data_IF_198486103751
#
_entry.id   IF_198486103751
#
_cell.length_a   1.000
_cell.length_b   1.000
_cell.length_c   1.000
_cell.angle_alpha   90.00
_cell.angle_beta   90.00
_cell.angle_gamma   90.00
#
_symmetry.space_group_name_H-M   'P 1'
#
loop_
_entity.id
_entity.type
_entity.pdbx_description
1 polymer ?
#
# COMPACT_ATOMS: atom_id res chain seq x y z
N UNK A 1 -9.18 -25.10 28.00
CA UNK A 1 -9.07 -25.31 26.61
C UNK A 1 -8.86 -24.43 25.91
N UNK A 2 -7.49 -24.71 25.13
CA UNK A 2 -6.96 -23.50 24.16
C UNK A 2 -7.30 -23.39 23.10
N UNK A 3 -7.92 -22.33 22.89
CA UNK A 3 -8.35 -22.40 21.69
C UNK A 3 -7.73 -21.52 20.65
N UNK A 4 -7.25 -22.13 20.06
CA UNK A 4 -5.95 -21.69 18.80
C UNK A 4 -6.97 -21.22 17.74
N UNK A 5 -6.58 -19.66 17.94
CA UNK A 5 -7.50 -18.87 16.58
C UNK A 5 -7.38 -19.62 15.46
N UNK A 6 -8.11 -19.88 14.23
CA UNK A 6 -7.37 -20.25 13.01
C UNK A 6 -6.82 -18.94 12.25
N UNK A 7 -5.37 -18.63 12.24
CA UNK A 7 -4.64 -17.89 11.77
C UNK A 7 -5.57 -16.88 10.99
N UNK A 8 -5.64 -15.72 10.96
CA UNK A 8 -6.33 -14.82 10.05
C UNK A 8 -6.37 -14.86 8.54
N UNK A 9 -5.16 -15.50 7.92
CA UNK A 9 -5.09 -15.71 7.00
C UNK A 9 -5.85 -16.88 6.11
N UNK A 10 -6.17 -17.55 6.86
CA UNK A 10 -7.36 -18.81 6.27
C UNK A 10 -8.63 -18.41 6.49
N UNK A 11 -9.01 -17.44 7.03
CA UNK A 11 -9.96 -16.72 6.81
C UNK A 11 -10.46 -15.46 5.54
N UNK A 12 -9.17 -15.11 5.40
CA UNK A 12 -8.70 -14.02 4.53
C UNK A 12 -8.52 -14.46 3.11
N UNK A 13 -7.84 -15.87 3.14
CA UNK A 13 -7.95 -16.47 1.79
C UNK A 13 -9.33 -16.83 1.57
N UNK A 14 -9.96 -17.51 2.30
CA UNK A 14 -11.38 -18.23 2.11
C UNK A 14 -12.38 -17.12 1.44
N UNK A 15 -12.10 -15.55 1.61
CA UNK A 15 -12.67 -14.08 1.43
C UNK A 15 -12.74 -14.40 0.03
N UNK A 16 -11.24 -14.25 -0.34
CA UNK A 16 -10.29 -14.22 -1.74
C UNK A 16 -10.89 -14.85 -2.82
N UNK A 17 -11.06 -16.22 -2.20
CA UNK A 17 -11.49 -17.23 -3.01
C UNK A 17 -13.14 -17.17 -3.37
N UNK A 18 -13.81 -16.82 -2.47
CA UNK A 18 -15.49 -16.50 -2.66
C UNK A 18 -15.39 -15.24 -3.82
N UNK A 19 -14.86 -14.24 -3.64
CA UNK A 19 -15.04 -13.12 -4.38
C UNK A 19 -14.40 -13.45 -5.86
N UNK A 20 -13.32 -14.21 -5.68
CA UNK A 20 -12.87 -14.69 -7.33
C UNK A 20 -13.89 -15.62 -8.01
N UNK A 21 -14.26 -16.27 -7.50
CA UNK A 21 -15.59 -17.36 -8.06
C UNK A 21 -16.74 -16.16 -8.32
N UNK A 22 -17.48 -15.44 -7.46
CA UNK A 22 -18.01 -14.50 -7.97
C UNK A 22 -17.85 -13.68 -9.19
N UNK A 23 -16.58 -13.00 -9.11
CA UNK A 23 -16.41 -12.28 -10.63
C UNK A 23 -16.44 -12.95 -11.77
N UNK A 24 -15.55 -14.25 -11.59
CA UNK A 24 -15.75 -15.52 -12.99
C UNK A 24 -16.84 -15.71 -13.32
N UNK A 25 -17.93 -15.73 -12.23
CA UNK A 25 -19.37 -15.98 -12.49
C UNK A 25 -20.06 -14.89 -13.28
N UNK A 26 -19.78 -13.84 -13.06
CA UNK A 26 -20.35 -12.36 -13.63
C UNK A 26 -19.66 -11.96 -14.44
N UNK A 27 -18.64 -12.56 -15.05
CA UNK A 27 -17.87 -12.07 -15.98
C UNK A 27 -17.25 -10.43 -16.33
N UNK A 28 -16.73 -10.66 -14.88
CA UNK A 28 -16.67 -9.19 -14.34
C UNK A 28 -14.92 -8.73 -15.00
N UNK A 29 -14.38 -7.53 -15.48
CA UNK A 29 -12.93 -7.57 -15.45
C UNK A 29 -12.25 -6.86 -14.10
N UNK A 30 -11.98 -8.13 -13.36
CA UNK A 30 -10.65 -7.31 -12.68
C UNK A 30 -9.91 -6.64 -12.62
N UNK A 31 -9.61 -5.49 -12.32
CA UNK A 31 -8.36 -4.30 -12.30
C UNK A 31 -7.25 -5.14 -11.74
N UNK A 32 -6.92 -5.43 -10.69
CA UNK A 32 -6.19 -6.55 -9.86
C UNK A 32 -6.57 -8.26 -9.10
N UNK A 33 -6.44 -8.98 -10.11
CA UNK A 33 -7.22 -10.10 -9.14
C UNK A 33 -5.56 -10.62 -7.90
N UNK A 34 -5.74 -9.88 -6.11
CA UNK A 34 -4.88 -10.32 -5.50
C UNK A 34 -4.19 -11.80 -5.43
N UNK A 35 -4.34 -12.36 -6.74
CA UNK A 35 -4.16 -13.93 -6.85
C UNK A 35 -2.43 -14.56 -6.97
N UNK A 36 -2.01 -13.24 -7.39
CA UNK A 36 -0.35 -13.68 -8.11
C UNK A 36 0.31 -13.74 -6.30
N UNK A 37 0.67 -15.22 -6.03
CA UNK A 37 1.78 -15.60 -5.38
C UNK A 37 2.74 -14.68 -5.30
N UNK A 38 3.03 -13.68 -4.83
CA UNK A 38 4.19 -12.99 -4.57
C UNK A 38 5.33 -13.79 -4.08
N UNK A 39 6.08 -14.04 -5.42
CA UNK A 39 7.23 -15.20 -5.48
C UNK A 39 7.90 -14.12 -3.96
N UNK A 40 8.67 -12.75 -4.16
CA UNK A 40 9.42 -11.95 -3.16
C UNK A 40 9.11 -11.03 -2.12
N UNK A 41 9.17 -11.34 -0.99
CA UNK A 41 8.44 -10.35 -0.07
C UNK A 41 9.44 -9.85 0.53
N UNK A 42 9.46 -8.33 0.68
CA UNK A 42 10.96 -7.69 1.74
C UNK A 42 10.60 -7.33 3.19
N UNK A 43 11.27 -8.22 3.83
CA UNK A 43 11.32 -8.39 5.35
C UNK A 43 12.06 -7.04 5.90
N UNK A 44 11.85 -6.67 7.33
CA UNK A 44 12.67 -5.57 7.77
C UNK A 44 14.10 -6.06 8.44
N UNK A 45 15.28 -5.62 8.54
CA UNK A 45 16.35 -6.07 8.96
C UNK A 45 16.69 -7.00 9.99
N UNK A 46 15.52 -6.47 10.80
CA UNK A 46 15.04 -7.27 12.35
C UNK A 46 14.39 -8.35 12.13
N UNK A 47 13.71 -8.89 11.15
CA UNK A 47 12.81 -9.73 10.82
C UNK A 47 13.63 -11.25 11.23
N UNK A 48 13.35 -12.19 12.35
CA UNK A 48 13.97 -13.33 12.31
C UNK A 48 12.82 -14.47 12.57
N UNK A 49 11.91 -13.59 11.56
CA UNK A 49 10.46 -14.91 11.39
C UNK A 49 11.05 -16.27 10.30
N UNK A 50 10.47 -16.79 9.76
CA UNK A 50 10.57 -17.49 8.81
C UNK A 50 10.86 -17.08 7.58
N UNK A 51 11.77 -17.69 6.79
CA UNK A 51 12.61 -17.28 5.71
C UNK A 51 11.50 -17.64 4.56
N UNK A 52 10.56 -18.31 4.61
CA UNK A 52 9.34 -18.56 3.56
C UNK A 52 7.52 -18.82 4.14
N UNK A 53 7.20 -18.05 3.42
CA UNK A 53 5.68 -18.65 3.56
C UNK A 53 4.84 -19.12 2.52
N UNK A 54 4.71 -20.09 2.13
CA UNK A 54 4.44 -20.94 1.19
C UNK A 54 5.32 -20.67 0.12
N UNK A 55 4.71 -20.20 -1.18
CA UNK A 55 5.77 -20.04 -2.39
C UNK A 55 6.86 -18.98 -2.59
N UNK A 56 5.99 -18.06 -1.15
CA UNK A 56 6.83 -16.67 -1.11
C UNK A 56 8.02 -16.83 -0.13
N UNK A 57 9.16 -16.14 -1.11
CA UNK A 57 10.39 -15.91 -0.24
C UNK A 57 10.73 -14.64 0.25
N UNK A 58 11.15 -14.10 1.71
CA UNK A 58 10.99 -13.49 2.52
C UNK A 58 12.67 -13.10 2.25
N UNK A 59 13.01 -12.17 1.36
CA UNK A 59 14.10 -10.89 1.44
C UNK A 59 14.41 -10.25 2.18
N UNK A 60 15.25 -10.53 2.99
CA UNK A 60 16.07 -9.23 3.68
C UNK A 60 17.06 -8.56 3.36
N UNK A 61 17.60 -7.71 3.47
CA UNK A 61 18.52 -6.24 3.00
C UNK A 61 19.72 -6.68 4.32
N UNK A 62 20.61 -7.10 3.38
CA UNK A 62 21.57 -7.97 3.50
C UNK A 62 22.60 -6.57 2.94
N UNK A 63 24.30 -6.79 3.22
CA UNK A 63 25.44 -6.41 3.01
C UNK A 63 25.29 -6.67 0.96
N UNK A 64 25.37 -5.80 0.25
CA UNK A 64 25.61 -6.01 -0.91
C UNK A 64 27.06 -7.19 -1.70
N UNK A 65 26.26 -8.16 -2.36
CA UNK A 65 27.74 -9.03 -2.95
C UNK A 65 28.51 -8.01 -3.62
N UNK A 66 29.92 -8.43 -3.67
CA UNK A 66 31.00 -8.28 -4.78
C UNK A 66 30.64 -8.75 -5.94
N UNK A 67 30.05 -10.02 -5.87
CA UNK A 67 29.94 -10.27 -7.34
C UNK A 67 28.44 -9.97 -8.20
N UNK A 68 27.77 -9.29 -7.33
CA UNK A 68 26.56 -8.64 -8.01
C UNK A 68 26.80 -7.76 -9.02
N UNK A 69 26.26 -7.73 -10.26
CA UNK A 69 26.40 -6.77 -11.29
C UNK A 69 25.78 -5.11 -10.75
N UNK A 70 26.18 -4.00 -10.75
CA UNK A 70 25.23 -2.67 -10.63
C UNK A 70 23.93 -2.92 -10.82
N UNK A 71 23.54 -3.55 -12.10
CA UNK A 71 22.16 -3.67 -12.52
C UNK A 71 21.72 -4.40 -11.20
N UNK A 72 21.80 -5.55 -10.65
CA UNK A 72 21.64 -6.09 -9.92
C UNK A 72 21.18 -5.72 -8.32
N UNK A 73 22.30 -5.31 -8.10
CA UNK A 73 22.62 -3.92 -6.54
C UNK A 73 21.28 -2.91 -7.14
N UNK A 74 21.18 -1.97 -7.88
CA UNK A 74 19.92 -1.38 -8.29
C UNK A 74 18.60 -1.84 -8.19
N UNK A 75 18.11 -2.96 -8.89
CA UNK A 75 17.46 -3.42 -8.92
C UNK A 75 16.98 -4.17 -7.10
N UNK A 76 17.66 -4.67 -6.33
CA UNK A 76 17.45 -4.88 -5.21
C UNK A 76 17.21 -3.99 -3.88
N UNK A 77 18.24 -2.87 -4.28
CA UNK A 77 18.09 -1.80 -3.88
C UNK A 77 16.66 -0.86 -3.66
N UNK A 78 15.92 -1.24 -5.12
CA UNK A 78 14.70 -0.26 -5.51
C UNK A 78 13.18 -1.32 -4.98
N UNK A 79 13.78 -2.34 -5.03
CA UNK A 79 12.78 -3.47 -4.41
C UNK A 79 12.58 -3.02 -2.84
N UNK A 80 13.81 -2.90 -1.95
CA UNK A 80 13.78 -2.72 -0.42
C UNK A 80 13.17 -1.30 -0.44
N UNK A 81 13.89 -0.30 -0.94
CA UNK A 81 13.10 1.49 -0.44
C UNK A 81 11.57 1.24 -0.65
N UNK A 82 11.16 0.11 -2.03
CA UNK A 82 9.30 0.79 -1.62
C UNK A 82 9.00 0.28 -0.48
N UNK A 83 9.58 -0.69 0.77
CA UNK A 83 8.59 -1.26 1.91
C UNK A 83 9.33 -0.32 2.97
N UNK A 84 10.46 0.60 2.64
CA UNK A 84 11.16 1.81 3.70
C UNK A 84 9.87 2.93 3.98
N UNK A 85 9.56 3.24 2.74
CA UNK A 85 8.45 4.31 2.21
C UNK A 85 6.95 3.72 3.13
N UNK A 86 6.66 2.56 3.50
CA UNK A 86 5.22 2.02 3.95
C UNK A 86 5.63 2.04 5.66
N UNK A 87 6.58 2.02 6.14
CA UNK A 87 6.78 2.25 7.71
C UNK A 87 6.65 3.69 8.29
N UNK A 88 6.80 4.46 7.41
CA UNK A 88 6.53 6.03 7.90
C UNK A 88 5.06 6.20 7.35
N UNK A 89 4.53 5.59 6.24
CA UNK A 89 3.48 5.82 6.48
C UNK A 89 2.15 5.35 7.77
N UNK A 90 2.84 3.58 8.20
CA UNK A 90 2.03 2.97 9.52
C UNK A 90 2.54 4.07 10.69
N UNK A 91 3.91 4.21 10.86
CA UNK A 91 3.95 5.38 12.04
C UNK A 91 3.08 6.68 12.37
N UNK A 92 2.87 7.52 11.14
CA UNK A 92 1.91 8.02 10.73
C UNK A 92 0.40 7.60 11.37
N UNK A 93 0.30 6.46 10.79
CA UNK A 93 -1.85 6.28 10.89
C UNK A 93 -1.53 6.00 12.30
N UNK A 94 -0.50 5.25 13.43
CA UNK A 94 -0.60 5.03 14.61
C UNK A 94 -0.45 6.28 15.64
N UNK A 95 0.42 7.34 15.11
CA UNK A 95 0.64 8.37 15.71
C UNK A 95 -0.71 9.39 15.62
N UNK A 96 -0.74 9.89 14.64
CA UNK A 96 -1.71 10.92 13.87
C UNK A 96 -3.84 10.06 14.09
N UNK A 97 -3.87 9.22 13.56
CA UNK A 97 -5.40 8.38 14.01
C UNK A 97 -4.91 7.77 14.89
N UNK A 98 -4.39 7.42 16.02
CA UNK A 98 -4.68 7.30 17.68
C UNK A 98 -5.14 5.78 17.53
N UNK A 99 -4.44 4.79 16.57
CA UNK A 99 -4.43 3.37 16.42
C UNK A 99 -3.68 2.80 17.03
N UNK A 100 -2.64 3.44 18.08
CA UNK A 100 -2.42 2.82 18.66
C UNK A 100 -3.54 2.97 20.55
N UNK A 101 -4.29 3.94 20.41
CA UNK A 101 -4.88 3.98 22.03
C UNK A 101 -6.40 4.00 21.46
N UNK A 102 -6.95 2.26 21.23
CA UNK A 102 -8.20 2.71 20.89
C UNK A 102 -9.02 2.41 22.82
N UNK A 103 -10.23 3.04 22.55
CA UNK A 103 -10.82 3.22 23.91
C UNK A 103 -12.60 2.20 23.59
N UNK A 104 -12.36 1.25 22.68
CA UNK A 104 -13.41 0.70 22.50
C UNK A 104 -13.24 -0.64 22.68
N UNK A 105 -13.61 -1.63 23.64
CA UNK A 105 -13.59 -2.51 24.06
C UNK A 105 -12.94 -4.15 23.22
N UNK A 106 -12.04 -4.36 23.29
CA UNK A 106 -11.34 -5.61 22.41
C UNK A 106 -11.24 -5.69 21.11
N UNK A 107 -10.78 -6.89 20.61
CA UNK A 107 -10.10 -7.07 19.32
C UNK A 107 -11.27 -6.42 18.08
N UNK A 108 -12.49 -6.79 18.49
CA UNK A 108 -13.76 -5.97 17.76
C UNK A 108 -13.43 -4.60 17.32
N UNK A 109 -13.25 -4.13 18.58
CA UNK A 109 -12.97 -2.44 18.40
C UNK A 109 -11.25 -1.93 17.63
N UNK A 110 -10.65 -2.70 17.90
CA UNK A 110 -9.05 -2.59 17.42
C UNK A 110 -9.38 -3.03 15.71
N UNK A 111 -10.04 -3.95 15.24
CA UNK A 111 -10.28 -4.38 13.98
C UNK A 111 -11.73 -3.19 13.14
N UNK A 112 -12.51 -2.30 14.07
CA UNK A 112 -13.72 -0.87 13.77
C UNK A 112 -12.86 0.62 13.69
N UNK A 113 -11.50 0.32 14.65
CA UNK A 113 -10.43 1.22 14.20
C UNK A 113 -9.58 1.65 12.97
N UNK A 114 -9.27 0.15 12.72
CA UNK A 114 -8.28 0.00 11.63
C UNK A 114 -8.94 0.23 10.15
N UNK A 115 -10.33 -0.26 10.12
CA UNK A 115 -10.97 0.36 9.03
C UNK A 115 -11.62 1.66 9.05
N UNK A 116 -11.85 2.25 9.97
CA UNK A 116 -12.72 3.48 9.95
C UNK A 116 -11.33 4.35 9.55
N UNK A 117 -9.77 4.62 10.11
CA UNK A 117 -8.52 4.86 9.78
C UNK A 117 -8.30 4.28 8.26
N UNK A 118 -8.32 3.85 7.62
CA UNK A 118 -8.20 3.01 6.41
C UNK A 118 -9.28 4.03 5.63
N UNK A 119 -10.39 3.67 5.80
CA UNK A 119 -11.37 4.63 5.05
C UNK A 119 -10.86 6.13 5.23
N UNK A 120 -10.75 6.76 6.35
CA UNK A 120 -10.33 8.34 6.43
C UNK A 120 -8.97 8.40 5.38
N UNK A 121 -8.37 7.63 5.62
CA UNK A 121 -7.23 8.13 4.40
C UNK A 121 -7.39 8.00 3.00
N UNK A 122 -8.02 6.84 2.46
CA UNK A 122 -8.91 6.91 1.29
C UNK A 122 -9.60 8.08 1.03
N UNK A 123 -10.55 8.75 1.65
CA UNK A 123 -11.76 9.84 1.57
C UNK A 123 -9.86 11.47 1.64
N UNK A 124 -9.35 11.35 2.49
CA UNK A 124 -8.55 12.15 2.83
C UNK A 124 -7.53 12.33 0.86
N UNK A 125 -7.08 10.92 0.81
CA UNK A 125 -6.70 10.83 -0.93
C UNK A 125 -7.73 11.53 -1.86
N UNK A 126 -8.76 11.05 -1.98
CA UNK A 126 -9.99 11.80 -2.70
C UNK A 126 -10.19 12.97 -2.81
N UNK A 127 -10.67 13.24 -1.36
CA UNK A 127 -10.42 14.77 -1.82
C UNK A 127 -9.10 15.88 -1.99
N UNK A 128 -7.75 15.19 -2.20
CA UNK A 128 -6.79 15.95 -2.16
C UNK A 128 -6.95 16.07 -4.15
N UNK A 129 -7.36 14.69 -4.51
CA UNK A 129 -7.49 14.52 -5.59
C UNK A 129 -8.31 15.25 -6.71
N UNK A 130 -10.12 15.64 -6.20
CA UNK A 130 -11.17 16.02 -5.93
C UNK A 130 -10.36 17.72 -5.90
N UNK A 131 -9.89 18.32 -5.02
CA UNK A 131 -9.61 20.07 -5.01
C UNK A 131 -8.46 20.03 -5.76
N UNK A 132 -7.45 19.05 -6.32
CA UNK A 132 -6.83 19.59 -7.50
C UNK A 132 -7.52 19.61 -9.36
N UNK A 133 -8.33 18.68 -9.22
CA UNK A 133 -8.79 18.61 -10.42
C UNK A 133 -9.72 20.33 -10.25
N UNK A 134 -10.36 20.72 -9.31
CA UNK A 134 -10.69 22.07 -8.90
C UNK A 134 -10.03 23.01 -9.19
N UNK A 135 -9.05 22.86 -8.73
CA UNK A 135 -7.91 24.39 -9.03
C UNK A 135 -7.57 23.87 -10.57
N UNK A 136 -7.46 23.09 -11.27
CA UNK A 136 -6.97 22.67 -12.77
C UNK A 136 -8.33 23.52 -13.49
N UNK A 137 -9.71 23.07 -12.86
CA UNK A 137 -10.48 24.19 -13.69
C UNK A 137 -10.43 25.30 -13.40
N UNK A 138 -10.40 25.65 -12.37
CA UNK A 138 -10.21 26.93 -12.23
C UNK A 138 -9.09 27.92 -12.44
N UNK A 139 -8.11 27.21 -12.68
CA UNK A 139 -7.11 27.71 -13.55
C UNK A 139 -7.25 27.68 -14.96
N UNK A 140 -7.57 26.92 -15.60
CA UNK A 140 -8.30 27.13 -16.74
C UNK A 140 -9.20 27.84 -17.41
N UNK A 141 -10.31 28.15 -16.32
CA UNK A 141 -11.42 29.06 -16.27
C UNK A 141 -10.41 30.84 -16.74
N UNK A 142 -9.42 30.77 -15.75
CA UNK A 142 -9.03 32.30 -15.20
C UNK A 142 -7.58 32.06 -16.74
N UNK A 143 -7.38 31.44 -17.12
CA UNK A 143 -6.29 31.40 -18.45
C UNK A 143 -7.22 30.84 -19.90
N UNK A 144 -7.83 31.88 -20.17
CA UNK A 144 -8.48 32.31 -21.44
C UNK A 144 -7.67 33.05 -22.39
N UNK A 145 -6.15 33.50 -21.88
CA UNK A 145 -5.22 34.35 -22.81
C UNK A 145 -4.18 33.96 -22.12
N UNK A 146 -2.97 33.76 -22.93
CA UNK A 146 -1.94 33.64 -23.36
C UNK A 146 -0.73 32.54 -23.33
N UNK A 147 -0.35 31.73 -23.91
CA UNK A 147 1.20 31.46 -24.32
C UNK A 147 2.10 30.99 -23.36
N UNK A 148 2.40 29.78 -24.07
CA UNK A 148 3.63 29.39 -23.51
C UNK A 148 4.15 29.45 -22.44
N UNK A 149 4.08 28.58 -21.07
CA UNK A 149 5.03 29.00 -19.93
C UNK A 149 5.39 27.33 -19.27
N UNK A 150 6.53 26.66 -19.92
CA UNK A 150 7.18 25.50 -19.71
C UNK A 150 6.45 24.43 -18.59
N UNK A 151 5.65 24.20 -18.17
CA UNK A 151 4.40 23.35 -17.47
C UNK A 151 4.93 22.03 -17.01
N UNK A 152 6.17 21.24 -17.65
CA UNK A 152 6.23 19.72 -17.42
C UNK A 152 7.26 19.56 -15.84
N UNK A 153 7.54 20.50 -15.31
CA UNK A 153 8.18 20.50 -14.13
C UNK A 153 7.09 20.49 -12.59
N UNK A 154 5.80 21.10 -13.37
CA UNK A 154 5.06 21.68 -11.69
C UNK A 154 4.49 20.26 -11.43
N UNK A 155 3.65 19.84 -12.55
CA UNK A 155 3.11 18.39 -12.99
C UNK A 155 4.11 17.03 -12.12
N UNK A 156 5.21 17.27 -12.47
CA UNK A 156 5.89 16.00 -11.87
C UNK A 156 6.12 16.07 -10.25
N UNK A 157 6.40 17.05 -9.81
CA UNK A 157 6.94 17.13 -8.47
C UNK A 157 5.22 16.79 -7.47
N UNK A 158 4.21 17.21 -7.87
CA UNK A 158 2.84 17.14 -7.75
C UNK A 158 2.53 15.85 -7.55
N UNK A 159 2.26 15.04 -8.12
CA UNK A 159 2.34 13.63 -8.75
C UNK A 159 3.01 12.35 -7.65
N UNK A 160 4.50 13.03 -7.17
CA UNK A 160 5.31 11.93 -6.61
C UNK A 160 4.82 11.84 -5.16
N UNK A 161 3.61 13.15 -4.37
CA UNK A 161 3.23 12.84 -2.89
C UNK A 161 1.81 12.31 -2.98
N UNK A 162 1.12 11.81 -3.90
CA UNK A 162 -0.09 11.99 -4.06
C UNK A 162 -0.45 9.84 -3.95
#
# INVERSE_FOLDING_TARGET
>A
KNVTFPTDSKLLNKIIGFCRDVAHAEHLKVRQSYAGEIERLAGDRGYRGQETCGETNIMIPGVPKASDSPHKKKKKQRFFRKRAGIESVIGHCKAEHRLGRNFYKGLLGDAINVMLAAAAFNFKRAMRFLLCLIRTMIKWSIQGVDSNFNETKVLSNTICWL
#
